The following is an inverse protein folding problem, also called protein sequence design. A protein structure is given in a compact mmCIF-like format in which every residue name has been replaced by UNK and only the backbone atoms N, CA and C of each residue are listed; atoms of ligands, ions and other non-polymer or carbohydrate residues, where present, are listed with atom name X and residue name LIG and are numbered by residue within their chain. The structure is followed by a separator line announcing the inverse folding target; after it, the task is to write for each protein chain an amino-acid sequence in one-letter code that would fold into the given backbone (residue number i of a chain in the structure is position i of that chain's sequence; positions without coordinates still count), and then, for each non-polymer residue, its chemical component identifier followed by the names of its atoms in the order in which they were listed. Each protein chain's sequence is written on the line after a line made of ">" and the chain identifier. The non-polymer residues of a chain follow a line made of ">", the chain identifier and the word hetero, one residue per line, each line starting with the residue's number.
data_IF_889178399938
#
_entry.id   IF_889178399938
#
_cell.length_a   1.000
_cell.length_b   1.000
_cell.length_c   1.000
_cell.angle_alpha   90.00
_cell.angle_beta   90.00
_cell.angle_gamma   90.00
#
_symmetry.space_group_name_H-M   'P 1'
#
loop_
_entity.id
_entity.type
_entity.pdbx_description
1 polymer ?
#
# COMPACT_ATOMS: atom_id res chain seq x y z
N UNK A 1 3.61 -25.49 2.73
CA UNK A 1 2.66 -25.97 4.00
C UNK A 1 1.78 -25.40 3.89
N UNK A 2 0.64 -25.41 4.43
CA UNK A 2 -0.75 -24.71 4.44
C UNK A 2 -0.86 -23.68 5.14
N UNK A 3 -0.06 -22.70 5.78
CA UNK A 3 -0.26 -21.86 6.59
C UNK A 3 0.80 -20.72 5.14
N UNK A 4 1.82 -21.32 5.11
CA UNK A 4 2.67 -20.57 3.96
C UNK A 4 1.91 -20.11 2.87
N UNK A 5 1.05 -21.28 2.35
CA UNK A 5 -0.16 -20.80 1.33
C UNK A 5 -1.04 -19.83 1.58
N UNK A 6 -1.36 -20.08 2.71
CA UNK A 6 -2.21 -18.80 3.50
C UNK A 6 -1.85 -18.11 3.26
N UNK A 7 -0.73 -17.22 3.83
CA UNK A 7 0.52 -16.27 3.92
C UNK A 7 0.44 -15.73 2.19
N UNK A 8 0.56 -16.32 1.14
CA UNK A 8 0.84 -15.91 0.14
C UNK A 8 -0.44 -15.95 -0.76
N UNK A 9 -1.40 -16.52 -0.26
CA UNK A 9 -2.97 -15.84 -1.21
C UNK A 9 -3.73 -15.25 -0.83
N UNK A 10 -2.97 -14.01 0.35
CA UNK A 10 -4.12 -12.68 0.66
C UNK A 10 -4.12 -11.89 -0.15
N UNK A 11 -5.49 -11.80 -0.30
CA UNK A 11 -6.11 -11.04 -1.65
C UNK A 11 -7.21 -10.15 -1.13
N UNK A 12 -7.02 -9.01 -1.83
CA UNK A 12 -8.21 -7.90 -1.95
C UNK A 12 -8.85 -7.83 -2.58
N UNK A 13 -10.05 -7.99 -3.44
CA UNK A 13 -10.56 -7.41 -4.30
C UNK A 13 -11.91 -6.42 -4.57
N UNK A 14 -11.28 -5.62 -5.57
CA UNK A 14 -12.64 -4.56 -5.76
C UNK A 14 -13.51 -4.89 -7.37
N UNK A 15 -14.14 -3.53 -7.21
CA UNK A 15 -14.77 -3.96 -8.69
C UNK A 15 -13.88 -3.92 -9.74
N UNK A 16 -13.04 -3.27 -10.12
CA UNK A 16 -12.07 -3.28 -11.34
C UNK A 16 -10.67 -4.15 -10.83
N UNK A 17 -10.54 -4.32 -9.94
CA UNK A 17 -9.17 -4.90 -9.43
C UNK A 17 -8.73 -5.80 -8.42
N UNK A 18 -7.69 -7.07 -8.55
CA UNK A 18 -7.37 -7.80 -7.12
C UNK A 18 -5.87 -6.96 -6.96
N UNK A 19 -5.52 -7.20 -5.74
CA UNK A 19 -4.91 -6.30 -4.64
C UNK A 19 -3.83 -7.83 -3.94
N UNK A 20 -2.77 -7.77 -4.62
CA UNK A 20 -2.20 -8.93 -4.02
C UNK A 20 -1.32 -8.92 -3.07
N UNK A 21 -0.77 -9.28 -1.92
CA UNK A 21 0.13 -9.19 -1.61
C UNK A 21 1.42 -10.02 -1.95
N UNK A 22 2.85 -9.73 -2.21
CA UNK A 22 3.81 -10.60 -2.90
C UNK A 22 4.64 -11.47 -1.47
N UNK A 23 4.92 -12.40 -2.38
CA UNK A 23 5.78 -13.22 -1.13
C UNK A 23 7.16 -12.74 -0.91
N UNK A 24 7.65 -13.11 -0.35
CA UNK A 24 8.66 -12.91 0.18
C UNK A 24 10.11 -13.06 -1.05
N UNK A 25 9.78 -14.19 -1.81
CA UNK A 25 10.60 -14.29 -2.98
C UNK A 25 10.40 -13.17 -3.93
N UNK A 26 8.86 -12.89 -4.25
CA UNK A 26 8.38 -12.10 -5.10
C UNK A 26 9.21 -10.76 -4.68
N UNK A 27 9.19 -10.12 -3.77
CA UNK A 27 9.15 -8.96 -3.41
C UNK A 27 11.14 -8.66 -3.89
N UNK A 28 12.10 -10.14 -3.06
CA UNK A 28 13.55 -10.31 -4.02
C UNK A 28 13.71 -9.65 -5.24
N UNK A 29 12.97 -9.97 -5.92
CA UNK A 29 13.06 -10.24 -7.53
C UNK A 29 12.71 -8.75 -7.96
N UNK A 30 11.29 -7.76 -7.56
CA UNK A 30 11.41 -6.54 -7.14
C UNK A 30 12.38 -5.68 -6.89
N UNK A 31 13.42 -6.06 -5.97
CA UNK A 31 14.19 -5.42 -5.40
C UNK A 31 15.76 -5.60 -6.36
N UNK A 32 15.72 -6.98 -6.78
CA UNK A 32 16.63 -6.77 -8.08
C UNK A 32 16.42 -6.48 -9.17
N UNK A 33 15.48 -6.03 -9.86
CA UNK A 33 14.80 -5.76 -11.10
C UNK A 33 15.07 -4.17 -11.18
N UNK A 34 14.78 -3.69 -9.81
CA UNK A 34 14.86 -2.26 -9.90
C UNK A 34 16.15 -1.19 -10.15
N UNK A 35 16.03 -0.76 -10.81
CA UNK A 35 17.06 0.07 -11.53
C UNK A 35 17.37 1.43 -10.90
N UNK A 36 16.02 2.13 -10.16
CA UNK A 36 16.13 3.50 -10.05
C UNK A 36 17.12 2.99 -8.31
N UNK A 37 18.06 3.65 -7.79
CA UNK A 37 18.74 3.31 -6.84
C UNK A 37 17.86 3.83 -5.39
N UNK A 38 16.82 5.17 -5.43
CA UNK A 38 16.05 5.07 -4.27
C UNK A 38 15.52 4.02 -3.92
N UNK A 39 14.37 3.92 -5.42
CA UNK A 39 13.53 2.44 -5.37
C UNK A 39 13.61 1.55 -5.17
N UNK A 40 14.85 1.13 -5.01
CA UNK A 40 15.53 0.37 -4.81
C UNK A 40 15.83 -0.21 -3.40
N UNK A 41 16.56 0.43 -2.58
CA UNK A 41 16.68 0.87 -1.37
C UNK A 41 15.15 0.55 -0.71
N UNK A 42 13.91 1.49 -1.10
CA UNK A 42 13.26 1.33 -0.37
C UNK A 42 12.75 0.06 -0.48
N UNK A 43 12.25 -0.56 -1.31
CA UNK A 43 12.00 -1.79 -1.47
C UNK A 43 12.75 -3.09 -0.93
N UNK A 44 14.25 -3.07 -0.85
CA UNK A 44 15.11 -3.73 0.25
C UNK A 44 14.92 -3.34 1.50
N UNK A 45 14.45 -2.31 1.82
CA UNK A 45 13.88 -2.24 3.28
C UNK A 45 12.83 -2.70 3.58
N UNK A 46 11.73 -2.68 2.90
CA UNK A 46 10.26 -3.57 2.49
C UNK A 46 10.95 -5.16 3.16
N UNK A 47 11.72 -5.23 2.02
CA UNK A 47 11.84 -6.44 2.33
C UNK A 47 12.21 -7.16 3.45
N UNK A 48 13.12 -6.27 4.20
CA UNK A 48 14.38 -6.47 5.65
C UNK A 48 12.83 -6.48 6.38
N UNK A 49 12.36 -5.47 6.54
CA UNK A 49 10.93 -5.87 7.08
C UNK A 49 9.88 -6.98 7.30
N UNK A 50 9.78 -7.49 6.09
CA UNK A 50 9.12 -8.62 6.39
C UNK A 50 9.36 -9.36 6.30
N UNK A 51 11.17 -10.23 6.52
CA UNK A 51 11.75 -11.21 6.87
C UNK A 51 12.32 -10.84 8.60
N UNK A 52 12.34 -9.52 8.93
CA UNK A 52 12.40 -9.47 10.32
C UNK A 52 10.71 -9.35 11.54
N UNK A 53 10.02 -9.58 10.68
CA UNK A 53 8.66 -9.40 11.24
C UNK A 53 7.56 -10.57 10.67
N UNK A 54 7.88 -11.76 10.41
CA UNK A 54 7.33 -12.90 9.76
C UNK A 54 5.70 -13.13 9.82
N UNK A 55 5.07 -12.55 11.13
CA UNK A 55 3.69 -12.99 11.61
C UNK A 55 2.92 -11.51 11.37
N UNK A 56 3.49 -10.41 10.79
CA UNK A 56 3.25 -9.38 10.76
C UNK A 56 3.82 -8.97 9.00
N UNK A 57 4.14 -9.55 8.39
CA UNK A 57 4.34 -9.52 7.02
C UNK A 57 3.71 -8.49 6.30
N UNK A 58 2.18 -8.48 6.14
CA UNK A 58 1.38 -8.05 5.58
C UNK A 58 1.70 -6.71 5.61
N UNK A 59 2.26 -6.10 6.56
CA UNK A 59 2.08 -4.57 7.55
C UNK A 59 3.44 -4.20 6.64
N UNK A 60 4.84 -5.33 6.36
CA UNK A 60 5.67 -4.58 5.61
C UNK A 60 5.97 -4.88 4.24
N UNK A 61 5.11 -5.72 3.48
CA UNK A 61 4.98 -6.01 2.25
C UNK A 61 4.47 -5.76 1.55
N UNK A 62 4.91 -5.44 0.05
CA UNK A 62 4.44 -4.64 -0.99
C UNK A 62 3.20 -5.75 -1.40
N UNK A 63 2.15 -5.02 -1.60
CA UNK A 63 0.75 -5.19 -2.16
C UNK A 63 0.77 -4.56 -3.90
N UNK A 64 0.40 -5.42 -5.14
CA UNK A 64 0.40 -5.13 -6.28
C UNK A 64 -0.94 -5.18 -6.74
N UNK A 65 -1.27 -4.19 -7.31
CA UNK A 65 -2.87 -4.27 -7.89
C UNK A 65 -2.61 -4.29 -9.06
N UNK A 66 -3.59 -5.29 -9.84
CA UNK A 66 -3.87 -6.00 -11.34
C UNK A 66 -5.00 -5.61 -11.92
N UNK A 67 -5.60 -5.36 -12.70
CA UNK A 67 -6.94 -5.32 -13.49
C UNK A 67 -7.11 -6.36 -13.38
N UNK A 68 -9.08 -7.23 -13.27
CA UNK A 68 -9.84 -8.11 -13.67
C UNK A 68 -9.72 -8.56 -15.18
N UNK A 69 -8.36 -8.32 -15.59
CA UNK A 69 -8.62 -8.66 -17.17
C UNK A 69 -7.60 -10.03 -17.50
N UNK A 70 -7.48 -10.39 -19.01
CA UNK A 70 -7.14 -11.55 -19.33
C UNK A 70 -5.35 -10.98 -18.61
N UNK A 71 -5.25 -10.58 -18.90
CA UNK A 71 -3.60 -10.32 -18.51
C UNK A 71 -3.07 -9.76 -17.69
N UNK A 72 -3.83 -10.13 -16.36
CA UNK A 72 -3.68 -9.50 -14.96
C UNK A 72 -2.86 -7.82 -15.00
N UNK A 73 -3.30 -6.50 -16.06
CA UNK A 73 -2.40 -5.88 -16.26
C UNK A 73 -1.96 -5.39 -14.51
N UNK A 74 -0.96 -5.15 -14.22
CA UNK A 74 -0.21 -4.77 -13.32
C UNK A 74 -0.69 -2.81 -13.02
N UNK A 75 -1.10 -2.28 -12.53
CA UNK A 75 -2.06 -0.61 -12.49
C UNK A 75 -1.31 0.00 -11.88
N UNK A 76 -0.34 -0.66 -10.47
CA UNK A 76 -0.06 0.05 -9.30
C UNK A 76 0.35 -0.84 -8.19
N UNK A 77 0.90 -0.37 -7.23
CA UNK A 77 1.41 -1.35 -6.05
C UNK A 77 0.65 0.23 -4.84
N UNK A 78 0.73 -0.79 -3.57
CA UNK A 78 0.73 0.08 -2.26
C UNK A 78 1.40 -0.98 -1.20
N UNK A 79 1.81 -0.09 0.21
CA UNK A 79 2.40 -1.06 1.21
C UNK A 79 2.02 -0.08 1.83
N UNK A 80 2.04 -0.91 3.57
CA UNK A 80 1.82 -0.38 4.79
C UNK A 80 3.39 -0.23 5.22
N UNK A 81 4.00 1.00 6.43
CA UNK A 81 4.95 1.31 6.94
C UNK A 81 5.02 0.37 8.15
N UNK A 82 4.61 -0.70 8.14
CA UNK A 82 4.81 -1.56 9.34
C UNK A 82 3.59 -1.36 10.63
N UNK A 83 3.44 -1.99 11.44
CA UNK A 83 2.29 -1.69 12.40
C UNK A 83 2.72 -2.19 14.09
N UNK A 84 2.82 -0.91 14.34
CA UNK A 84 2.87 -1.08 15.70
C UNK A 84 2.05 -0.73 16.88
N UNK A 85 2.43 -0.51 18.37
CA UNK A 85 1.24 -0.29 19.95
C UNK A 85 0.24 0.95 19.10
N UNK A 86 0.62 1.96 18.56
CA UNK A 86 0.16 3.09 18.24
C UNK A 86 -1.24 2.57 17.53
N UNK A 87 -1.32 1.80 16.88
CA UNK A 87 -2.27 0.94 16.02
C UNK A 87 -2.73 2.23 14.96
N UNK A 88 -1.79 3.32 14.23
CA UNK A 88 -1.63 3.63 13.37
C UNK A 88 -1.08 3.28 12.62
N UNK A 89 -1.30 3.27 11.25
CA UNK A 89 -0.66 2.80 9.78
C UNK A 89 -0.57 3.76 9.00
N UNK A 90 0.71 3.92 8.24
CA UNK A 90 1.15 4.34 6.74
C UNK A 90 1.06 4.06 5.95
N UNK A 91 0.31 4.53 4.94
CA UNK A 91 0.32 3.55 3.38
C UNK A 91 0.75 4.65 2.43
N UNK A 92 1.78 3.85 1.71
CA UNK A 92 1.91 4.53 0.62
C UNK A 92 2.13 3.46 -0.51
N UNK A 93 1.78 4.16 -2.06
CA UNK A 93 0.94 3.81 -3.14
C UNK A 93 1.75 5.11 -4.29
N UNK A 94 1.77 3.66 -5.17
CA UNK A 94 2.22 4.28 -6.65
C UNK A 94 1.44 3.76 -7.96
N UNK A 95 0.58 4.54 -8.46
CA UNK A 95 0.13 4.65 -9.83
C UNK A 95 1.14 3.54 -11.18
N UNK A 96 0.93 2.75 -11.63
CA UNK A 96 2.06 2.89 -13.05
C UNK A 96 1.51 3.62 -13.93
N UNK A 97 2.98 4.54 -14.70
CA UNK A 97 2.53 5.30 -15.69
C UNK A 97 1.87 4.78 -16.81
N UNK A 98 0.72 5.85 -17.41
CA UNK A 98 -0.21 5.46 -18.07
C UNK A 98 -1.75 4.68 -17.37
N UNK A 99 -1.63 4.79 -16.34
CA UNK A 99 -2.97 4.25 -15.71
C UNK A 99 -3.45 5.21 -14.44
N UNK A 100 -3.14 6.44 -14.67
CA UNK A 100 -3.29 7.38 -13.97
C UNK A 100 -4.82 8.33 -14.27
N UNK A 101 -5.34 8.94 -13.51
CA UNK A 101 -6.69 9.43 -13.97
C UNK A 101 -7.76 8.98 -14.04
N UNK A 102 -7.07 7.84 -13.71
CA UNK A 102 -8.83 6.29 -13.99
C UNK A 102 -9.65 5.96 -12.46
N UNK A 103 -8.99 6.57 -11.57
CA UNK A 103 -9.66 6.50 -10.41
C UNK A 103 -9.08 5.23 -10.01
N UNK A 104 -8.29 4.36 -10.30
CA UNK A 104 -7.34 2.80 -9.75
C UNK A 104 -7.33 3.42 -8.28
N UNK A 105 -6.39 4.21 -8.11
CA UNK A 105 -5.45 4.23 -6.72
C UNK A 105 -6.75 4.74 -5.67
N UNK A 106 -7.42 5.29 -6.55
CA UNK A 106 -8.99 6.13 -5.13
C UNK A 106 -9.87 4.82 -4.55
N UNK A 107 -9.76 3.73 -5.86
CA UNK A 107 -10.66 2.52 -5.17
C UNK A 107 -9.33 1.26 -4.53
N UNK A 108 -8.19 1.64 -4.95
CA UNK A 108 -7.47 0.49 -3.68
C UNK A 108 -7.02 1.00 -2.72
N UNK A 109 -6.66 2.13 -2.30
CA UNK A 109 -6.40 2.89 -0.96
C UNK A 109 -8.06 2.86 -0.19
N UNK A 110 -9.32 2.89 -0.83
CA UNK A 110 -10.80 2.37 -0.36
C UNK A 110 -10.58 1.17 0.40
N UNK A 111 -9.89 0.41 -0.39
CA UNK A 111 -10.15 -1.38 -0.91
C UNK A 111 -8.72 -1.34 0.80
N UNK A 112 -8.18 -1.09 0.85
CA UNK A 112 -6.14 -1.75 1.90
C UNK A 112 -7.19 -0.67 2.94
N UNK A 113 -7.53 0.24 3.34
CA UNK A 113 -8.04 1.10 4.45
C UNK A 113 -9.02 0.12 5.26
N UNK A 114 -10.26 -0.52 4.32
CA UNK A 114 -10.83 -1.31 4.98
C UNK A 114 -10.32 -2.38 4.82
N UNK A 115 -9.51 -2.79 4.48
CA UNK A 115 -8.95 -4.30 4.68
C UNK A 115 -8.35 -4.20 6.18
N UNK A 116 -7.18 -2.96 6.45
CA UNK A 116 -6.71 -3.10 7.64
C UNK A 116 -7.73 -2.68 8.73
N UNK A 117 -8.83 -2.35 8.46
CA UNK A 117 -9.74 -1.88 10.15
C UNK A 117 -10.78 -3.24 10.33
N UNK A 118 -10.84 -3.94 9.26
CA UNK A 118 -11.59 -5.08 9.23
C UNK A 118 -10.79 -5.82 9.98
N UNK A 119 -9.12 -5.97 9.95
CA UNK A 119 -8.19 -6.95 11.27
C UNK A 119 -8.69 -6.26 12.62
N UNK A 120 -8.77 -5.43 12.93
CA UNK A 120 -8.96 -5.00 14.28
C UNK A 120 -7.92 -4.53 14.66
N UNK A 121 -6.98 -4.20 14.31
CA UNK A 121 -5.45 -3.73 14.74
C UNK A 121 -5.29 -2.33 14.50
N UNK A 122 -6.24 -1.83 13.33
CA UNK A 122 -5.91 -0.21 13.29
C UNK A 122 -7.05 0.81 13.29
N UNK A 123 -6.85 1.70 14.01
CA UNK A 123 -7.92 2.76 14.37
C UNK A 123 -7.61 4.11 13.08
N UNK A 124 -6.17 3.81 12.87
CA UNK A 124 -5.71 5.27 11.99
C UNK A 124 -5.28 5.06 10.88
N UNK A 125 -4.69 6.11 9.70
CA UNK A 125 -3.59 5.93 9.05
C UNK A 125 -3.36 7.34 8.49
N UNK A 126 -2.22 7.36 8.15
CA UNK A 126 -1.68 8.32 7.88
C UNK A 126 -1.14 8.17 6.21
N UNK A 127 -0.74 9.28 5.36
CA UNK A 127 -0.07 9.20 4.11
C UNK A 127 0.71 10.50 3.91
N UNK A 128 1.53 10.27 3.42
CA UNK A 128 2.27 11.55 3.01
C UNK A 128 2.14 11.52 1.22
N UNK A 129 2.61 12.75 0.98
CA UNK A 129 2.36 13.31 -0.79
C UNK A 129 3.37 14.08 -1.02
N UNK A 130 4.07 13.85 -2.36
CA UNK A 130 4.32 15.18 -2.76
C UNK A 130 3.22 16.43 -2.99
N UNK A 131 4.07 17.62 -2.89
CA UNK A 131 3.24 18.60 -3.19
C UNK A 131 2.41 19.05 -4.16
N UNK A 132 3.25 18.57 -5.25
CA UNK A 132 2.83 19.30 -6.59
C UNK A 132 1.74 17.49 -7.01
N UNK A 133 1.98 16.73 -6.07
CA UNK A 133 1.10 15.43 -6.63
C UNK A 133 -0.19 15.61 -6.01
N UNK A 134 -1.27 16.40 -7.26
CA UNK A 134 -2.63 16.71 -7.07
C UNK A 134 -3.35 15.14 -7.04
N UNK A 135 -3.50 14.30 -7.96
CA UNK A 135 -4.02 12.99 -8.16
C UNK A 135 -4.00 12.47 -6.85
N UNK A 136 -2.47 12.52 -5.82
CA UNK A 136 -2.63 11.65 -4.91
C UNK A 136 -3.19 12.32 -3.78
N UNK A 137 -3.29 13.59 -3.83
CA UNK A 137 -4.16 14.17 -2.57
C UNK A 137 -5.74 13.72 -2.80
N UNK A 138 -6.44 13.85 -3.74
CA UNK A 138 -7.77 13.91 -4.62
C UNK A 138 -8.36 12.62 -4.00
N UNK A 139 -7.48 11.20 -3.96
CA UNK A 139 -7.01 9.73 -3.74
C UNK A 139 -7.73 9.99 -2.35
N UNK A 140 -6.70 10.37 -1.97
CA UNK A 140 -6.71 10.71 0.02
C UNK A 140 -8.21 11.07 0.27
N UNK A 141 -8.50 12.51 -0.30
CA UNK A 141 -9.56 12.92 0.46
C UNK A 141 -10.68 12.40 0.21
N UNK A 142 -10.85 11.50 -1.32
CA UNK A 142 -11.92 10.91 -1.90
C UNK A 142 -12.35 10.00 -0.59
N UNK A 143 -11.07 9.29 0.01
CA UNK A 143 -11.41 8.15 0.53
C UNK A 143 -11.51 8.97 2.55
N UNK A 144 -12.10 10.23 2.74
CA UNK A 144 -12.17 10.52 3.98
C UNK A 144 -10.88 11.27 4.48
N UNK A 145 -9.37 11.46 4.08
CA UNK A 145 -8.31 11.16 4.36
C UNK A 145 -8.28 13.14 4.95
N UNK A 146 -7.71 13.70 5.67
CA UNK A 146 -7.72 15.31 5.82
C UNK A 146 -6.31 15.60 5.97
N UNK A 147 -5.93 17.07 5.30
CA UNK A 147 -4.66 17.40 5.65
C UNK A 147 -4.70 17.72 7.01
N UNK A 148 -3.35 16.92 7.83
CA UNK A 148 -3.07 16.52 9.28
C UNK A 148 -2.39 18.31 9.87
N UNK A 149 -2.21 19.21 8.92
CA UNK A 149 -1.82 20.61 9.56
C UNK A 149 -0.28 20.24 9.34
N UNK A 150 0.54 19.43 9.10
CA UNK A 150 1.99 19.53 8.95
C UNK A 150 2.39 18.65 7.84
N UNK A 151 3.66 18.77 7.84
CA UNK A 151 4.58 18.27 6.33
C UNK A 151 5.67 17.14 6.84
N UNK A 152 5.90 15.91 6.17
CA UNK A 152 7.28 14.83 6.44
C UNK A 152 8.07 16.04 5.13
N UNK A 153 8.94 14.64 5.02
CA UNK A 153 10.19 15.19 4.10
C UNK A 153 9.57 14.92 2.59
N UNK A 154 8.79 14.48 2.81
CA UNK A 154 8.36 14.51 0.89
C UNK A 154 7.08 15.62 0.46
N UNK A 155 6.47 16.54 1.76
CA UNK A 155 5.63 16.67 1.63
C UNK A 155 4.32 16.83 2.34
N UNK A 156 2.97 17.55 2.30
CA UNK A 156 1.78 17.49 3.15
C UNK A 156 1.22 16.32 3.78
N UNK A 157 1.21 15.81 4.77
CA UNK A 157 0.61 14.83 5.70
C UNK A 157 -0.52 14.67 5.88
N UNK A 158 -1.25 13.65 5.58
CA UNK A 158 -2.96 13.01 5.36
C UNK A 158 -3.07 12.19 6.54
N UNK A 159 -4.31 12.24 7.16
CA UNK A 159 -4.66 11.41 8.21
C UNK A 159 -6.43 10.90 7.85
N UNK A 160 -6.21 9.83 8.39
CA UNK A 160 -7.74 9.19 8.31
C UNK A 160 -8.14 8.52 9.59
N UNK A 161 -9.20 8.38 10.30
CA UNK A 161 -9.34 8.13 11.50
C UNK A 161 -10.88 7.14 11.54
N UNK A 162 -10.45 6.53 11.99
CA UNK A 162 -12.30 5.31 12.17
C UNK A 162 -12.92 6.05 12.82
N UNK A 163 -14.09 6.01 11.55
CA UNK A 163 -15.24 6.04 12.65
C UNK A 163 -15.75 5.10 13.00
N UNK A 164 -15.69 5.39 14.53
CA UNK A 164 -16.49 4.50 15.64
C UNK A 164 -17.85 5.34 16.07
#
# INVERSE_FOLDING_TARGET
>A
MVWEEKATTEEIETARMRIRVLTDAQLREVVDAERDPELKEAYAEMLDGALANPERRLWHTLWVMTLKDERETVVGNLDFKGLDASRVVEIGYATTPGYEGRGLMTEAVGAMIRWAVATGLVDAAEAETAPENAASQRALEKNGFRFAGKFGEEGPRFQWDNPR
#
